data_IF_383887258445
#
_entry.id   IF_383887258445
#
_cell.length_a   1.000
_cell.length_b   1.000
_cell.length_c   1.000
_cell.angle_alpha   90.00
_cell.angle_beta   90.00
_cell.angle_gamma   90.00
#
_symmetry.space_group_name_H-M   'P 1'
#
loop_
_entity.id
_entity.type
_entity.pdbx_description
1 polymer ?
#
# COMPACT_ATOMS: atom_id res chain seq x y z
N UNK A 1 -0.31 -9.25 -3.79
CA UNK A 1 -1.19 -10.91 -3.51
C UNK A 1 -0.60 -10.87 -2.41
N UNK A 2 0.77 -11.03 -1.85
CA UNK A 2 1.31 -12.20 -0.70
C UNK A 2 1.77 -10.88 0.79
N UNK A 3 1.45 -9.61 0.17
CA UNK A 3 2.30 -8.55 0.88
C UNK A 3 3.36 -8.62 1.97
N UNK A 4 4.51 -9.28 0.66
CA UNK A 4 5.70 -8.87 0.22
C UNK A 4 6.53 -8.23 -0.14
N UNK A 5 5.72 -7.27 -1.04
CA UNK A 5 6.76 -6.27 -2.27
C UNK A 5 5.64 -4.81 -2.00
N UNK A 6 4.47 -4.87 -2.57
CA UNK A 6 4.00 -3.14 -3.40
C UNK A 6 3.49 -2.84 -1.94
N UNK A 7 2.36 -3.83 -1.09
CA UNK A 7 2.08 -2.81 0.00
C UNK A 7 2.47 -2.78 0.91
N UNK A 8 3.60 -3.47 1.32
CA UNK A 8 4.82 -3.06 2.33
C UNK A 8 5.82 -2.00 2.33
N UNK A 9 6.16 -1.55 0.88
CA UNK A 9 6.30 -0.74 0.20
C UNK A 9 5.21 0.67 0.79
N UNK A 10 4.30 0.61 0.32
CA UNK A 10 3.30 1.81 0.52
C UNK A 10 2.95 2.05 2.09
N UNK A 11 3.06 0.88 2.75
CA UNK A 11 3.10 1.51 4.22
C UNK A 11 4.21 1.65 4.87
N UNK A 12 5.61 1.33 4.45
CA UNK A 12 6.69 1.84 4.82
C UNK A 12 6.76 3.54 4.47
N UNK A 13 6.67 3.76 2.95
CA UNK A 13 6.39 5.35 2.60
C UNK A 13 5.92 5.91 3.48
N UNK A 14 4.16 5.76 3.38
CA UNK A 14 3.42 6.45 4.64
C UNK A 14 3.21 6.64 5.32
N UNK A 15 3.77 5.39 6.29
CA UNK A 15 4.70 6.02 7.99
C UNK A 15 5.81 6.83 7.70
N UNK A 16 6.71 6.44 6.86
CA UNK A 16 7.47 8.08 6.71
C UNK A 16 7.19 9.16 6.65
N UNK A 17 6.22 9.34 5.69
CA UNK A 17 5.94 10.69 5.23
C UNK A 17 5.58 11.48 6.31
N UNK A 18 3.98 10.79 7.24
CA UNK A 18 3.05 11.29 7.98
C UNK A 18 3.94 11.68 9.60
N UNK A 19 5.48 10.84 9.72
CA UNK A 19 5.97 11.03 10.83
C UNK A 19 7.31 12.34 10.12
N UNK A 20 7.53 12.39 8.90
CA UNK A 20 8.03 13.68 8.37
C UNK A 20 7.33 14.98 8.60
N UNK A 21 6.38 14.49 8.99
CA UNK A 21 5.19 16.09 8.71
C UNK A 21 4.55 16.26 10.23
N UNK A 22 5.04 15.05 11.18
CA UNK A 22 4.60 15.48 11.98
C UNK A 22 2.81 15.20 12.41
N UNK A 23 2.26 14.00 11.08
CA UNK A 23 1.22 14.20 11.67
C UNK A 23 0.51 12.69 11.60
N UNK A 24 1.65 11.81 11.96
CA UNK A 24 1.36 10.34 12.21
C UNK A 24 0.53 10.07 13.53
N UNK A 25 -0.05 10.86 14.50
CA UNK A 25 -1.10 10.56 15.06
C UNK A 25 -2.64 10.71 14.47
N UNK A 26 -2.86 11.45 13.50
CA UNK A 26 -3.83 11.53 12.69
C UNK A 26 -3.98 10.15 11.71
N UNK A 27 -3.47 9.18 11.39
CA UNK A 27 -3.09 8.20 10.38
C UNK A 27 -2.89 6.77 11.41
N UNK A 28 -3.83 5.97 10.96
CA UNK A 28 -3.32 4.41 11.24
C UNK A 28 -3.21 3.78 10.25
N UNK A 29 -1.97 3.14 9.87
CA UNK A 29 -1.24 2.52 8.42
C UNK A 29 -1.01 1.06 8.99
N UNK A 30 -1.58 -0.14 7.66
CA UNK A 30 -1.04 -1.21 8.10
C UNK A 30 -1.35 -1.57 6.06
N UNK A 31 -0.79 -2.80 6.19
CA UNK A 31 -1.11 -3.12 4.59
C UNK A 31 -1.24 -4.71 5.32
N UNK A 32 -1.69 -5.40 4.02
CA UNK A 32 -2.21 -6.94 4.06
C UNK A 32 -1.64 -7.05 2.38
N UNK A 33 -2.25 -8.68 2.42
CA UNK A 33 -2.59 -9.83 1.04
C UNK A 33 -3.60 -10.09 1.28
N UNK A 34 -3.56 -9.89 -0.30
CA UNK A 34 -5.07 -10.78 -0.69
C UNK A 34 -5.14 -12.72 -0.07
N UNK A 35 -3.49 -12.78 0.05
CA UNK A 35 -3.41 -14.79 -0.17
C UNK A 35 -2.47 -14.57 1.02
N UNK A 36 -2.43 -15.85 1.82
CA UNK A 36 -1.52 -15.89 2.78
C UNK A 36 -0.01 -17.00 2.28
N UNK A 37 0.25 -16.74 1.03
CA UNK A 37 1.12 -17.51 0.41
C UNK A 37 2.69 -17.24 1.48
N UNK A 38 2.59 -15.57 1.97
CA UNK A 38 4.05 -15.50 2.85
C UNK A 38 3.54 -15.11 4.43
N UNK A 39 1.90 -15.44 4.68
CA UNK A 39 1.68 -15.36 6.08
C UNK A 39 2.82 -14.82 7.05
N UNK A 40 3.15 -13.98 8.19
CA UNK A 40 4.14 -14.09 9.16
C UNK A 40 5.44 -13.09 8.43
N UNK A 41 5.79 -13.41 7.10
CA UNK A 41 6.86 -13.15 6.50
C UNK A 41 7.76 -11.74 6.45
N UNK A 42 8.70 -11.46 6.60
CA UNK A 42 9.08 -10.12 6.51
C UNK A 42 8.95 -9.80 5.00
N UNK A 43 9.28 -8.69 4.56
CA UNK A 43 9.14 -8.36 3.08
C UNK A 43 9.95 -8.88 2.34
N UNK A 44 10.30 -8.81 1.17
CA UNK A 44 10.84 -9.60 0.27
C UNK A 44 12.24 -9.06 0.44
N UNK A 45 13.66 -9.37 0.34
CA UNK A 45 14.71 -8.94 0.95
C UNK A 45 14.72 -8.01 -0.37
N UNK A 46 14.43 -8.09 -1.38
CA UNK A 46 15.06 -7.50 -2.91
C UNK A 46 14.00 -5.58 -2.53
N UNK A 47 12.91 -6.08 -2.20
CA UNK A 47 12.29 -4.72 -1.95
C UNK A 47 12.75 -3.81 -0.51
N UNK A 48 13.32 -4.63 0.44
CA UNK A 48 13.65 -4.27 1.85
C UNK A 48 15.21 -3.61 1.48
N UNK A 49 15.82 -3.89 0.59
CA UNK A 49 17.43 -3.63 0.11
C UNK A 49 16.57 -2.30 -0.87
N UNK A 50 15.49 -2.34 -1.46
CA UNK A 50 15.58 -0.79 -2.17
C UNK A 50 15.54 -0.14 -1.63
N UNK A 51 14.32 -0.20 -0.90
CA UNK A 51 13.73 1.19 -0.06
C UNK A 51 14.68 1.40 1.03
N UNK A 52 15.56 0.75 1.68
CA UNK A 52 16.67 1.01 2.61
C UNK A 52 17.93 1.80 1.87
N UNK A 53 17.92 1.81 0.51
CA UNK A 53 18.33 2.82 0.19
C UNK A 53 17.90 4.46 0.18
N UNK A 54 17.05 4.34 -0.26
CA UNK A 54 16.41 5.44 0.13
C UNK A 54 15.52 6.19 1.43
N UNK A 55 16.39 5.43 2.42
CA UNK A 55 16.06 5.95 4.11
C UNK A 55 14.43 5.22 4.41
N UNK A 56 14.23 4.02 3.74
CA UNK A 56 13.29 3.66 4.22
C UNK A 56 13.04 2.18 4.81
N UNK A 57 12.93 2.16 6.15
CA UNK A 57 13.29 0.66 7.05
C UNK A 57 11.91 -0.27 6.41
N UNK A 58 11.96 -1.01 6.34
CA UNK A 58 10.90 -2.18 5.99
C UNK A 58 10.72 -3.30 7.21
N UNK A 59 11.64 -3.53 7.98
CA UNK A 59 12.36 -4.85 8.27
C UNK A 59 11.11 -5.28 9.21
N UNK A 60 10.51 -4.65 10.14
CA UNK A 60 9.52 -4.83 11.30
C UNK A 60 8.49 -5.32 10.41
N UNK A 61 8.10 -4.89 9.21
CA UNK A 61 6.83 -5.29 8.86
C UNK A 61 6.99 -6.82 8.78
N UNK A 62 5.57 -7.41 8.81
CA UNK A 62 5.10 -8.55 8.64
C UNK A 62 3.95 -8.89 7.85
N UNK A 63 3.86 -10.15 7.00
CA UNK A 63 2.57 -10.14 5.94
C UNK A 63 1.57 -10.43 6.79
N UNK A 64 0.58 -10.07 6.76
CA UNK A 64 -0.98 -10.76 7.04
C UNK A 64 -1.93 -11.20 5.70
N UNK A 65 -2.42 -11.74 6.20
CA UNK A 65 -4.04 -11.80 4.83
C UNK A 65 -4.93 -10.96 5.44
N UNK A 66 -6.01 -10.18 4.85
CA UNK A 66 -7.04 -9.25 4.43
C UNK A 66 -8.14 -10.38 5.97
N UNK A 67 -8.44 -9.52 6.61
CA UNK A 67 -9.94 -9.78 7.25
C UNK A 67 -11.24 -9.03 6.97
N UNK A 68 -12.30 -9.65 6.72
CA UNK A 68 -13.42 -9.23 6.81
C UNK A 68 -13.46 -7.59 7.75
N UNK A 69 -13.15 -7.74 8.89
CA UNK A 69 -13.24 -6.45 10.04
C UNK A 69 -12.44 -5.46 9.39
N UNK A 70 -11.37 -5.47 8.50
CA UNK A 70 -10.63 -4.46 7.61
C UNK A 70 -11.51 -4.00 6.99
N UNK A 71 -12.49 -4.33 6.65
CA UNK A 71 -13.62 -3.15 5.43
C UNK A 71 -13.87 -2.54 6.53
N UNK A 72 -14.55 -2.71 7.24
CA UNK A 72 -15.25 -2.30 9.06
C UNK A 72 -14.35 -0.79 9.11
N UNK A 73 -13.25 -1.17 9.69
CA UNK A 73 -12.18 -0.51 10.48
C UNK A 73 -11.62 0.55 9.68
N UNK A 74 -11.13 0.28 8.78
CA UNK A 74 -10.06 1.05 7.89
C UNK A 74 -11.36 2.04 7.09
N UNK A 75 -11.18 3.43 6.96
CA UNK A 75 -11.24 4.57 6.31
C UNK A 75 -11.42 3.69 4.71
N UNK A 76 -10.16 4.14 4.31
CA UNK A 76 -9.43 3.89 2.79
C UNK A 76 -9.12 2.78 2.68
N UNK A 77 -9.20 1.67 1.81
CA UNK A 77 -8.18 0.30 1.42
C UNK A 77 -7.79 0.93 0.09
N UNK A 78 -6.57 1.03 -0.41
CA UNK A 78 -5.74 1.44 -1.34
C UNK A 78 -5.36 -0.13 -1.83
N UNK A 79 -5.70 -0.52 -3.34
CA UNK A 79 -5.48 -2.01 -4.10
C UNK A 79 -4.55 -1.49 -4.77
N UNK A 80 -3.58 -2.27 -5.18
CA UNK A 80 -2.00 -2.17 -6.33
C UNK A 80 -2.34 -2.14 -7.86
N UNK A 81 -3.29 -3.74 -8.37
CA UNK A 81 -3.65 -3.66 -9.44
C UNK A 81 -5.36 -3.93 -9.32
N UNK A 82 -6.05 -4.37 -10.20
CA UNK A 82 -7.42 -5.08 -10.90
C UNK A 82 -7.45 -6.08 -10.36
N UNK A 83 -6.55 -7.05 -10.55
CA UNK A 83 -6.54 -8.50 -9.78
C UNK A 83 -7.03 -8.04 -7.78
N UNK A 84 -6.23 -7.56 -7.06
CA UNK A 84 -6.67 -7.27 -5.96
C UNK A 84 -8.25 -6.77 -5.94
N UNK A 85 -7.97 -5.28 -6.92
CA UNK A 85 -9.34 -5.06 -6.25
C UNK A 85 -10.79 -6.20 -6.56
N UNK A 86 -10.72 -6.41 -7.63
CA UNK A 86 -11.53 -7.39 -7.99
C UNK A 86 -11.68 -8.80 -6.84
N UNK A 87 -10.76 -9.22 -6.17
CA UNK A 87 -10.49 -10.10 -5.26
C UNK A 87 -11.17 -9.42 -3.97
N UNK A 88 -10.58 -7.92 -3.85
CA UNK A 88 -11.75 -7.43 -2.39
C UNK A 88 -12.76 -7.09 -2.59
N UNK A 89 -13.34 -7.00 -4.05
CA UNK A 89 -15.05 -6.46 -4.17
C UNK A 89 -15.89 -7.58 -3.98
N UNK A 90 -14.97 -8.80 -4.55
CA UNK A 90 -16.09 -10.07 -4.18
C UNK A 90 -15.89 -10.18 -2.50
N UNK A 91 -15.07 -10.03 -2.05
CA UNK A 91 -15.28 -10.79 -0.45
C UNK A 91 -16.01 -9.37 0.61
N UNK A 92 -16.08 -8.23 -0.50
CA UNK A 92 -16.24 -7.33 0.67
C UNK A 92 -18.00 -6.60 0.69
N UNK A 93 -18.03 -6.70 1.89
CA UNK A 93 -19.72 -6.54 2.37
C UNK A 93 -19.90 -5.03 1.02
N UNK A 94 -21.14 -4.90 0.16
CA UNK A 94 -21.49 -4.17 -0.43
C UNK A 94 -21.44 -2.52 0.16
N UNK A 95 -21.75 -2.63 1.47
CA UNK A 95 -21.95 -0.91 2.57
C UNK A 95 -20.47 -0.73 2.31
N UNK A 96 -19.66 -1.11 2.21
CA UNK A 96 -18.02 -0.80 2.38
C UNK A 96 -17.02 -1.07 1.09
N UNK A 97 -17.57 -1.19 -0.11
CA UNK A 97 -17.26 -1.05 -1.08
C UNK A 97 -16.44 0.25 -1.88
N UNK A 98 -17.32 1.02 -1.41
CA UNK A 98 -16.74 2.72 -1.79
C UNK A 98 -15.34 3.22 -0.75
N UNK A 99 -14.71 2.10 -0.07
CA UNK A 99 -13.34 2.36 0.56
C UNK A 99 -12.76 1.92 -0.43
N UNK A 100 -12.43 1.01 -1.06
CA UNK A 100 -11.55 0.21 -1.93
C UNK A 100 -11.94 1.16 -3.56
N UNK A 101 -10.12 1.47 -3.58
CA UNK A 101 -9.74 2.67 -4.62
C UNK A 101 -8.60 1.64 -5.37
N UNK A 102 -7.95 2.09 -6.27
CA UNK A 102 -6.37 1.66 -6.93
C UNK A 102 -6.01 2.81 -6.64
N UNK A 103 -4.85 2.70 -6.22
CA UNK A 103 -3.57 3.13 -5.68
C UNK A 103 -3.63 3.99 -6.77
N UNK A 104 -3.17 4.20 -8.06
CA UNK A 104 -2.87 4.88 -8.98
C UNK A 104 -4.00 5.51 -9.57
N UNK A 105 -5.23 5.60 -9.09
CA UNK A 105 -6.32 6.54 -9.35
C UNK A 105 -5.81 8.51 -8.51
N UNK A 106 -4.70 7.87 -7.65
CA UNK A 106 -4.72 9.56 -7.57
C UNK A 106 -3.62 9.90 -7.91
N UNK A 107 -3.10 9.46 -9.25
CA UNK A 107 -1.94 10.00 -10.07
C UNK A 107 -2.86 9.69 -11.63
N UNK A 108 -4.36 10.72 -12.02
CA UNK A 108 -5.12 10.06 -12.64
C UNK A 108 -4.05 10.16 -14.31
N UNK A 109 -3.00 11.14 -13.97
CA UNK A 109 -2.24 11.67 -15.62
C UNK A 109 -1.46 10.26 -15.57
N UNK A 110 -0.97 9.53 -14.52
CA UNK A 110 0.25 8.50 -14.90
C UNK A 110 -0.30 7.82 -16.25
N UNK A 111 1.42 6.95 -16.67
CA UNK A 111 0.89 6.44 -17.93
C UNK A 111 0.01 5.19 -17.50
N UNK A 112 0.09 4.54 -16.10
CA UNK A 112 -0.01 3.51 -15.70
C UNK A 112 -1.58 3.49 -14.99
N UNK A 113 -2.19 2.64 -15.05
CA UNK A 113 -3.24 2.39 -13.91
C UNK A 113 -2.98 1.23 -12.67
N UNK A 114 -1.76 0.38 -12.92
CA UNK A 114 -1.91 -0.27 -12.17
C UNK A 114 0.00 -0.19 -11.14
N UNK A 115 0.05 -0.41 -10.71
CA UNK A 115 1.70 -0.65 -9.81
C UNK A 115 1.79 -2.04 -10.36
N UNK A 116 3.05 -2.72 -10.94
CA UNK A 116 3.06 -3.66 -11.53
C UNK A 116 3.93 -4.56 -10.56
N UNK A 117 3.76 -6.10 -10.48
CA UNK A 117 4.49 -6.88 -9.31
C UNK A 117 6.24 -7.06 -9.90
N UNK A 118 6.79 -6.24 -8.88
CA UNK A 118 8.33 -6.80 -8.94
C UNK A 118 8.73 -8.43 -8.75
N UNK A 119 8.13 -8.51 -7.99
CA UNK A 119 8.65 -10.18 -7.47
C UNK A 119 9.09 -11.32 -8.55
N UNK A 120 8.14 -10.84 -10.04
CA UNK A 120 8.33 -11.64 -11.08
C UNK A 120 9.23 -10.94 -12.29
N UNK A 121 9.56 -10.21 -11.94
CA UNK A 121 10.46 -9.07 -12.78
C UNK A 121 12.00 -9.03 -12.35
N UNK A 122 12.31 -8.35 -13.41
CA UNK A 122 14.36 -8.10 -12.87
C UNK A 122 14.37 -7.16 -12.35
N UNK A 123 16.03 -6.61 -11.71
CA UNK A 123 15.97 -5.83 -10.85
C UNK A 123 15.40 -4.29 -10.67
N UNK A 124 15.38 -3.97 -11.77
CA UNK A 124 14.91 -2.67 -12.06
C UNK A 124 13.47 -2.62 -11.32
N UNK A 125 13.04 -3.81 -11.58
CA UNK A 125 11.08 -3.68 -11.18
C UNK A 125 11.15 -3.17 -9.95
N UNK A 126 12.25 -3.00 -8.50
CA UNK A 126 11.72 -2.88 -6.88
C UNK A 126 12.17 -1.33 -7.26
N UNK A 127 12.75 -0.35 -7.74
CA UNK A 127 12.95 0.69 -7.79
C UNK A 127 11.89 1.48 -8.78
N UNK A 128 11.51 0.71 -9.46
CA UNK A 128 10.26 1.18 -10.76
C UNK A 128 9.07 1.05 -9.29
N UNK A 129 8.87 0.27 -8.77
CA UNK A 129 7.68 0.10 -7.55
C UNK A 129 7.66 1.75 -6.68
N UNK A 130 9.40 1.79 -6.42
CA UNK A 130 9.62 2.29 -5.20
C UNK A 130 9.36 4.15 -5.88
N UNK A 131 9.66 4.15 -7.08
CA UNK A 131 9.38 5.52 -7.88
C UNK A 131 7.70 5.78 -7.57
N UNK A 132 6.76 5.02 -8.48
CA UNK A 132 5.79 4.70 -8.92
C UNK A 132 5.05 5.41 -7.03
N UNK A 133 5.41 4.35 -6.33
CA UNK A 133 4.13 4.63 -4.84
C UNK A 133 5.23 5.81 -3.93
N UNK A 134 6.06 6.49 -4.16
CA UNK A 134 6.19 7.40 -3.96
C UNK A 134 5.33 9.01 -3.97
N UNK A 135 5.15 9.00 -5.80
CA UNK A 135 4.07 9.63 -6.03
C UNK A 135 3.52 9.96 -5.44
N UNK A 136 2.37 8.27 -5.76
CA UNK A 136 1.02 8.13 -5.52
C UNK A 136 0.84 8.32 -3.92
N UNK A 137 1.83 7.87 -3.04
CA UNK A 137 2.25 7.85 -1.39
C UNK A 137 1.75 9.84 -1.32
N UNK A 138 2.75 10.43 -2.23
CA UNK A 138 2.35 11.90 -1.58
C UNK A 138 1.14 12.75 -2.16
N UNK A 139 0.47 11.87 -3.57
CA UNK A 139 -0.72 12.37 -3.56
C UNK A 139 -2.12 11.98 -2.46
N UNK A 140 -1.56 10.76 -1.98
CA UNK A 140 -2.85 9.80 -1.36
C UNK A 140 -2.02 11.22 -0.01
N UNK A 141 -1.21 11.26 0.82
CA UNK A 141 -1.62 11.66 1.93
C UNK A 141 -1.45 13.51 1.64
N UNK A 142 -1.28 14.09 0.82
CA UNK A 142 -1.77 15.43 0.04
C UNK A 142 -3.35 15.30 0.07
N UNK A 143 -4.46 14.81 -0.95
CA UNK A 143 -5.38 14.46 -0.42
C UNK A 143 -6.14 14.24 1.22
N UNK A 144 -5.55 12.88 1.56
CA UNK A 144 -5.94 13.33 2.93
C UNK A 144 -5.24 13.97 4.25
N UNK A 145 -4.25 14.59 4.15
CA UNK A 145 -4.25 15.74 4.99
C UNK A 145 -4.77 16.93 5.23
N UNK A 146 -5.48 17.42 3.90
CA UNK A 146 -6.59 18.77 3.63
C UNK A 146 -7.65 18.49 3.99
N UNK A 147 -8.05 16.71 4.87
CA UNK A 147 -9.99 16.35 5.00
C UNK A 147 -9.60 16.12 6.76
N UNK A 148 -10.86 16.58 7.28
CA UNK A 148 -11.13 16.21 8.70
C UNK A 148 -10.89 14.77 9.12
N UNK A 149 -10.88 14.09 8.25
CA UNK A 149 -10.70 12.32 9.38
C UNK A 149 -9.72 12.12 8.26
N UNK A 150 -8.95 11.02 9.14
CA UNK A 150 -7.80 10.34 8.39
C UNK A 150 -7.34 9.32 8.81
N UNK A 151 -7.79 8.07 8.58
CA UNK A 151 -7.49 6.65 8.66
C UNK A 151 -7.18 6.00 7.56
N UNK A 152 -6.01 5.37 7.22
CA UNK A 152 -5.65 4.88 6.01
C UNK A 152 -5.04 3.19 5.96
N UNK A 153 -5.49 2.68 4.99
CA UNK A 153 -4.51 1.21 4.96
C UNK A 153 -3.85 1.33 3.78
#
# INVERSE_FOLDING_TARGET
MGNICRSPTAEGLLISKVSTENVSHKFEIDSCGTHDYHLGHSPDSRTQEAAALRGINLSDLRSRKIKLSDFEYYDLILVMDKLNENFLMNLCPKEYQYKIKLMLTYLPDYPIEEVPDPYYGGEDGFDQVLDILEEAIEAVSYTHLTLPTNREV
#
